data_IF_255457725883
#
_entry.id   IF_255457725883
#
_cell.length_a   1.000
_cell.length_b   1.000
_cell.length_c   1.000
_cell.angle_alpha   90.00
_cell.angle_beta   90.00
_cell.angle_gamma   90.00
#
_symmetry.space_group_name_H-M   'P 1'
#
loop_
_entity.id
_entity.type
_entity.pdbx_description
1 polymer ?
#
# COMPACT_ATOMS: atom_id res chain seq x y z
N UNK A 1 2.84 -18.81 2.10
CA UNK A 1 3.44 -17.05 2.18
C UNK A 1 3.79 -16.56 0.71
N UNK A 2 4.45 -15.39 0.61
CA UNK A 2 4.95 -14.62 -0.56
C UNK A 2 6.02 -14.88 -0.41
N UNK A 3 7.07 -15.06 -1.19
CA UNK A 3 8.64 -14.84 -0.78
C UNK A 3 8.81 -13.96 -2.11
N UNK A 4 9.65 -12.63 -1.74
CA UNK A 4 10.66 -11.97 -2.73
C UNK A 4 12.28 -12.01 -2.66
N UNK A 5 13.09 -12.79 -3.51
CA UNK A 5 14.35 -13.07 -3.40
C UNK A 5 14.79 -11.71 -4.78
N UNK A 6 15.54 -11.04 -4.02
CA UNK A 6 15.99 -9.84 -4.46
C UNK A 6 15.63 -9.19 -5.76
N UNK A 7 14.31 -8.72 -5.39
CA UNK A 7 13.47 -8.89 -6.49
C UNK A 7 13.82 -6.74 -6.61
N UNK A 8 13.99 -6.33 -7.95
CA UNK A 8 14.03 -4.86 -8.34
C UNK A 8 12.88 -4.56 -9.60
N UNK A 9 12.47 -3.14 -9.18
CA UNK A 9 11.48 -2.69 -10.48
C UNK A 9 11.98 -1.46 -10.52
N UNK A 10 12.15 -1.25 -12.54
CA UNK A 10 12.37 0.03 -13.09
C UNK A 10 11.24 0.50 -13.32
N UNK A 11 10.44 1.68 -13.71
CA UNK A 11 9.92 2.29 -14.70
C UNK A 11 10.32 3.65 -15.40
N UNK A 12 9.88 3.41 -16.56
CA UNK A 12 11.16 4.42 -17.81
C UNK A 12 12.28 4.83 -17.49
N UNK A 13 12.98 3.59 -17.18
CA UNK A 13 14.50 3.63 -16.77
C UNK A 13 14.74 4.20 -15.63
N UNK A 14 13.83 4.57 -14.43
CA UNK A 14 14.28 5.09 -13.40
C UNK A 14 14.24 3.75 -12.66
N UNK A 15 14.86 3.52 -11.65
CA UNK A 15 14.91 2.60 -10.27
C UNK A 15 13.77 3.11 -9.08
N UNK A 16 13.44 2.34 -9.15
CA UNK A 16 11.72 2.60 -7.95
C UNK A 16 12.58 1.97 -6.60
N UNK A 17 12.90 0.41 -6.85
CA UNK A 17 13.28 -0.11 -5.69
C UNK A 17 14.29 -1.51 -6.02
N UNK A 18 15.48 -1.83 -5.62
CA UNK A 18 16.01 -3.23 -5.91
C UNK A 18 16.53 -3.92 -4.28
N UNK A 19 17.25 -5.17 -4.91
CA UNK A 19 17.61 -6.05 -3.94
C UNK A 19 16.61 -6.13 -2.65
N UNK A 20 15.39 -5.84 -2.71
CA UNK A 20 14.27 -6.19 -2.23
C UNK A 20 14.32 -8.06 -2.18
N UNK A 21 14.30 -8.12 -0.33
CA UNK A 21 14.20 -9.53 0.27
C UNK A 21 12.92 -9.59 1.25
N UNK A 22 12.26 -10.61 0.82
CA UNK A 22 10.81 -10.51 2.35
C UNK A 22 10.04 -11.49 2.29
N UNK A 23 9.44 -12.17 3.29
CA UNK A 23 8.53 -13.28 3.55
C UNK A 23 7.20 -12.72 3.76
N UNK A 24 6.23 -12.44 3.24
CA UNK A 24 4.68 -12.22 4.07
C UNK A 24 4.21 -13.58 3.77
N UNK A 25 3.12 -14.03 5.36
CA UNK A 25 2.65 -14.76 5.81
C UNK A 25 1.21 -14.56 5.72
N UNK A 26 0.32 -15.43 5.76
CA UNK A 26 -1.53 -15.33 6.64
C UNK A 26 -1.59 -14.76 7.71
N UNK A 27 -2.60 -14.31 8.02
CA UNK A 27 -2.06 -13.24 9.29
C UNK A 27 -1.58 -12.12 9.59
N UNK A 28 -1.14 -11.65 8.65
CA UNK A 28 -0.19 -10.22 8.36
C UNK A 28 -0.83 -9.50 8.19
N UNK A 29 -0.71 -8.29 8.56
CA UNK A 29 -1.08 -6.74 8.17
C UNK A 29 -0.42 -5.83 7.86
N UNK A 30 0.37 -5.45 6.89
CA UNK A 30 1.53 -4.63 6.25
C UNK A 30 0.95 -3.55 6.20
N UNK A 31 1.57 -2.52 6.63
CA UNK A 31 0.83 -1.27 5.39
C UNK A 31 2.11 -0.69 5.06
N UNK A 32 2.13 -0.28 3.61
CA UNK A 32 2.83 -0.49 2.64
C UNK A 32 2.80 1.56 2.36
N UNK A 33 4.22 2.07 3.07
CA UNK A 33 4.20 3.38 3.01
C UNK A 33 5.17 4.33 2.08
N UNK A 34 5.40 5.29 1.94
CA UNK A 34 6.88 5.96 0.95
C UNK A 34 5.70 7.00 0.16
N UNK A 35 6.85 8.04 0.06
CA UNK A 35 6.14 9.39 -1.17
C UNK A 35 5.57 8.54 -2.41
N UNK A 36 4.68 9.70 -3.34
CA UNK A 36 4.19 9.47 -4.35
C UNK A 36 5.07 9.24 -5.45
N UNK A 37 4.83 8.00 -6.09
CA UNK A 37 6.07 7.55 -7.34
C UNK A 37 7.51 6.99 -6.70
N UNK A 38 7.34 5.93 -5.66
CA UNK A 38 8.40 5.25 -5.12
C UNK A 38 8.12 4.27 -5.52
N UNK A 39 6.96 3.50 -6.25
CA UNK A 39 6.98 2.83 -6.25
C UNK A 39 5.81 1.48 -5.66
N UNK A 40 4.82 1.94 -4.96
CA UNK A 40 3.94 1.15 -4.02
C UNK A 40 2.72 0.09 -5.16
N UNK A 41 2.17 1.11 -5.75
CA UNK A 41 1.41 0.60 -6.77
C UNK A 41 2.00 -0.25 -7.70
N UNK A 42 3.55 -0.11 -7.82
CA UNK A 42 4.10 -1.47 -8.76
C UNK A 42 4.26 -2.44 -8.34
N UNK A 43 4.63 -2.25 -6.55
CA UNK A 43 4.69 -4.19 -5.97
C UNK A 43 3.44 -4.54 -5.95
N UNK A 44 2.54 -3.94 -5.72
CA UNK A 44 1.05 -4.40 -5.86
C UNK A 44 0.86 -4.95 -7.18
N UNK A 45 1.07 -4.35 -8.25
CA UNK A 45 0.88 -4.68 -9.83
C UNK A 45 1.54 -6.23 -9.62
N UNK A 46 3.29 -6.02 -9.07
CA UNK A 46 4.11 -7.22 -9.25
C UNK A 46 3.25 -8.37 -8.84
N UNK A 47 2.89 -7.99 -7.51
CA UNK A 47 2.13 -9.41 -6.51
C UNK A 47 0.99 -9.78 -7.40
N UNK A 48 0.08 -9.14 -7.89
CA UNK A 48 -0.91 -9.63 -9.00
C UNK A 48 -0.34 -10.71 -10.17
N UNK A 49 0.80 -10.30 -10.76
CA UNK A 49 1.43 -10.88 -11.34
C UNK A 49 0.61 -9.99 -13.23
N UNK A 50 0.19 -8.79 -12.97
CA UNK A 50 0.23 -7.93 -14.13
C UNK A 50 1.27 -6.63 -14.59
N UNK A 51 2.38 -6.97 -13.90
CA UNK A 51 3.87 -6.47 -14.07
C UNK A 51 4.55 -7.05 -13.82
N UNK A 52 5.75 -7.96 -14.34
CA UNK A 52 7.30 -8.73 -14.35
C UNK A 52 7.87 -7.85 -13.73
N UNK A 53 8.67 -8.91 -12.80
CA UNK A 53 9.85 -8.42 -11.91
C UNK A 53 10.89 -8.17 -13.26
N UNK A 54 11.73 -6.91 -13.10
CA UNK A 54 13.19 -6.85 -13.70
C UNK A 54 14.35 -7.49 -13.47
N UNK A 55 14.17 -7.64 -12.27
CA UNK A 55 15.50 -8.68 -11.32
C UNK A 55 14.93 -9.34 -10.26
N UNK A 56 15.21 -10.74 -9.91
CA UNK A 56 14.86 -11.44 -8.78
C UNK A 56 13.51 -12.32 -9.07
N UNK A 57 13.27 -12.99 -8.29
CA UNK A 57 12.01 -13.40 -8.43
C UNK A 57 11.17 -13.52 -7.27
N UNK A 58 9.62 -13.46 -7.65
CA UNK A 58 8.25 -13.42 -6.59
C UNK A 58 7.97 -14.64 -6.49
N UNK A 59 8.09 -15.59 -5.61
CA UNK A 59 7.35 -17.17 -5.11
C UNK A 59 5.48 -16.82 -4.52
N UNK A 60 5.03 -17.27 -5.44
CA UNK A 60 3.54 -17.33 -4.25
C UNK A 60 3.13 -18.67 -4.30
N UNK A 61 2.12 -19.49 -3.60
CA UNK A 61 1.01 -20.47 -3.94
C UNK A 61 0.20 -20.66 -4.90
N UNK A 62 0.44 -21.03 -6.15
CA UNK A 62 -0.70 -21.49 -7.11
C UNK A 62 -2.20 -21.03 -6.53
N UNK A 63 -2.34 -21.87 -5.38
CA UNK A 63 -3.92 -21.73 -4.60
C UNK A 63 -4.04 -20.74 -3.65
N UNK A 64 -3.61 -19.58 -3.64
CA UNK A 64 -3.72 -18.56 -2.93
C UNK A 64 -4.44 -17.65 -4.11
N UNK A 65 -6.03 -17.43 -3.61
CA UNK A 65 -6.20 -16.30 -4.38
C UNK A 65 -6.65 -14.77 -3.86
N UNK A 66 -6.19 -14.00 -5.03
CA UNK A 66 -5.73 -12.41 -4.61
C UNK A 66 -6.89 -11.62 -4.63
N UNK A 67 -7.42 -10.76 -3.64
CA UNK A 67 -8.38 -10.07 -4.25
C UNK A 67 -8.19 -8.49 -3.92
N UNK A 68 -7.75 -7.91 -4.91
CA UNK A 68 -7.52 -6.65 -5.30
C UNK A 68 -8.53 -5.23 -5.39
N UNK A 69 -9.00 -4.51 -4.78
CA UNK A 69 -9.39 -3.52 -4.57
C UNK A 69 -9.34 -2.50 -5.99
N UNK A 70 -9.99 -2.24 -6.57
CA UNK A 70 -9.80 -1.82 -8.32
C UNK A 70 -9.93 -0.07 -7.91
N UNK A 71 -9.54 0.49 -8.62
CA UNK A 71 -9.40 2.21 -9.11
C UNK A 71 -10.41 2.33 -8.82
N UNK A 72 -10.75 2.18 -10.09
CA UNK A 72 -12.61 2.93 -10.99
C UNK A 72 -13.76 1.68 -11.03
N UNK A 73 -14.46 2.26 -10.70
CA UNK A 73 -15.75 1.47 -10.58
C UNK A 73 -16.85 2.15 -11.50
N UNK A 74 -16.88 1.08 -12.67
CA UNK A 74 -18.10 1.39 -13.74
C UNK A 74 -19.38 1.32 -13.61
N UNK A 75 -20.44 2.06 -13.63
CA UNK A 75 -21.71 1.93 -13.19
C UNK A 75 -22.42 0.50 -14.19
N UNK A 76 -22.96 -0.35 -13.31
CA UNK A 76 -23.67 -0.84 -13.53
C UNK A 76 -25.38 -1.06 -13.26
N UNK A 77 -25.61 -2.03 -13.97
CA UNK A 77 -27.16 -2.15 -14.01
C UNK A 77 -27.84 -3.11 -12.80
N UNK A 78 -26.74 -3.78 -12.21
CA UNK A 78 -27.01 -4.74 -11.16
C UNK A 78 -27.33 -3.74 -9.51
N UNK A 79 -27.68 -4.95 -9.12
CA UNK A 79 -28.30 -3.91 -7.69
C UNK A 79 -26.84 -4.17 -6.54
N UNK A 80 -26.54 -3.29 -5.89
CA UNK A 80 -25.80 -2.93 -4.78
C UNK A 80 -25.52 -4.36 -4.10
N UNK A 81 -26.16 -5.07 -3.78
CA UNK A 81 -26.05 -6.54 -2.93
C UNK A 81 -25.81 -7.76 -4.16
N UNK A 82 -26.45 -7.98 -5.16
CA UNK A 82 -25.90 -8.24 -6.32
C UNK A 82 -24.51 -8.10 -7.10
N UNK A 83 -24.26 -6.80 -7.02
CA UNK A 83 -23.14 -6.72 -7.30
C UNK A 83 -21.84 -6.84 -6.02
N UNK A 84 -22.11 -6.62 -5.09
CA UNK A 84 -21.32 -7.66 -3.81
C UNK A 84 -20.82 -9.41 -3.98
N UNK A 85 -22.14 -9.57 -3.74
CA UNK A 85 -21.83 -10.66 -4.30
C UNK A 85 -21.48 -11.33 -5.02
N UNK A 86 -20.92 -10.47 -6.27
CA UNK A 86 -20.19 -10.98 -7.65
C UNK A 86 -18.42 -11.35 -7.05
N UNK A 87 -18.29 -10.68 -5.79
CA UNK A 87 -17.07 -10.81 -5.34
C UNK A 87 -16.57 -12.46 -4.62
N UNK A 88 -17.41 -13.07 -4.10
CA UNK A 88 -17.69 -14.55 -4.26
C UNK A 88 -17.80 -14.90 -5.73
N UNK A 89 -16.87 -15.22 -6.14
CA UNK A 89 -16.75 -15.83 -7.41
C UNK A 89 -17.02 -17.22 -7.76
N UNK A 90 -16.83 -18.52 -6.70
CA UNK A 90 -17.50 -19.68 -6.13
C UNK A 90 -18.68 -19.66 -6.01
N UNK A 91 -19.40 -18.83 -5.36
CA UNK A 91 -20.67 -18.27 -4.42
C UNK A 91 -21.66 -18.59 -6.12
N UNK A 92 -20.73 -17.38 -6.89
CA UNK A 92 -21.81 -16.87 -7.64
C UNK A 92 -22.00 -17.56 -8.89
N UNK A 93 -20.87 -18.76 -9.13
CA UNK A 93 -21.27 -19.55 -10.27
C UNK A 93 -21.98 -20.72 -9.68
N UNK A 94 -21.72 -21.31 -8.47
CA UNK A 94 -22.98 -22.16 -8.31
C UNK A 94 -24.00 -21.79 -8.18
N UNK A 95 -24.35 -20.73 -7.60
CA UNK A 95 -25.44 -20.42 -7.48
C UNK A 95 -26.59 -20.12 -9.05
N UNK A 96 -25.67 -19.47 -10.24
CA UNK A 96 -26.32 -19.58 -11.28
C UNK A 96 -26.48 -20.80 -11.76
N UNK A 97 -26.17 -22.21 -11.37
CA UNK A 97 -25.93 -23.37 -11.81
C UNK A 97 -27.18 -23.94 -11.25
N UNK A 98 -27.06 -23.21 -9.60
CA UNK A 98 -28.49 -23.82 -9.52
C UNK A 98 -29.83 -23.27 -9.69
N UNK A 99 -29.84 -22.11 -10.29
CA UNK A 99 -31.08 -21.45 -10.63
C UNK A 99 -31.11 -21.94 -12.14
N UNK A 100 -30.36 -22.05 -12.93
CA UNK A 100 -30.50 -22.93 -14.26
C UNK A 100 -30.57 -24.42 -14.43
N UNK A 101 -31.01 -25.22 -13.22
CA UNK A 101 -31.20 -26.34 -13.55
C UNK A 101 -31.74 -27.30 -14.31
N UNK A 102 -32.58 -26.78 -15.56
CA UNK A 102 -33.27 -27.49 -16.16
C UNK A 102 -32.01 -28.18 -17.04
N UNK A 103 -30.88 -28.10 -17.09
CA UNK A 103 -30.19 -28.83 -18.51
C UNK A 103 -29.06 -29.64 -17.24
N UNK A 104 -29.40 -30.01 -16.14
CA UNK A 104 -28.60 -30.48 -15.39
C UNK A 104 -29.14 -32.05 -14.50
N UNK A 105 -28.28 -33.12 -14.65
CA UNK A 105 -28.61 -34.33 -14.01
C UNK A 105 -28.80 -34.70 -12.57
N UNK A 106 -29.57 -35.15 -12.30
CA UNK A 106 -29.82 -35.26 -10.90
C UNK A 106 -28.33 -35.43 -9.96
N UNK A 107 -27.25 -36.35 -10.63
CA UNK A 107 -26.31 -36.29 -9.82
C UNK A 107 -25.62 -35.09 -10.06
N UNK A 108 -25.44 -34.27 -10.80
CA UNK A 108 -25.10 -32.79 -10.95
C UNK A 108 -25.80 -31.66 -9.90
N UNK A 109 -26.69 -31.75 -9.68
CA UNK A 109 -27.59 -31.36 -9.21
C UNK A 109 -27.00 -31.46 -7.51
N UNK A 110 -26.65 -32.70 -7.42
CA UNK A 110 -26.33 -33.08 -5.74
C UNK A 110 -25.20 -32.92 -5.27
N UNK A 111 -24.20 -32.84 -6.77
CA UNK A 111 -22.98 -32.62 -6.29
C UNK A 111 -22.61 -30.85 -6.14
N UNK A 112 -23.33 -29.82 -6.85
CA UNK A 112 -23.41 -28.66 -6.53
C UNK A 112 -24.29 -28.20 -5.07
N UNK A 113 -25.26 -28.99 -4.96
CA UNK A 113 -25.58 -28.57 -2.93
C UNK A 113 -24.44 -28.81 -2.72
N UNK A 114 -23.39 -30.15 -2.29
CA UNK A 114 -22.86 -30.42 -1.60
C UNK A 114 -21.69 -29.39 -1.64
N UNK A 115 -21.39 -28.91 -2.79
CA UNK A 115 -19.97 -27.96 -2.73
C UNK A 115 -20.66 -26.68 -2.23
N UNK A 116 -21.72 -26.11 -2.64
CA UNK A 116 -22.75 -25.34 -1.88
C UNK A 116 -22.58 -24.93 -0.37
N UNK A 117 -22.85 -26.23 -0.19
CA UNK A 117 -22.86 -26.27 1.51
C UNK A 117 -21.37 -26.01 2.41
N UNK A 118 -20.30 -27.17 1.46
CA UNK A 118 -18.91 -26.88 1.76
C UNK A 118 -18.60 -25.13 1.95
N UNK A 119 -18.81 -24.65 0.96
CA UNK A 119 -18.72 -23.23 1.40
C UNK A 119 -18.91 -22.43 2.21
N UNK A 120 -20.09 -22.93 2.90
CA UNK A 120 -21.40 -22.28 3.48
C UNK A 120 -22.44 -21.06 2.80
N UNK A 121 -22.38 -21.62 1.20
CA UNK A 121 -23.35 -20.78 0.28
C UNK A 121 -24.83 -20.06 0.64
N UNK A 122 -25.62 -20.82 1.83
CA UNK A 122 -26.90 -20.09 1.83
C UNK A 122 -26.57 -19.05 2.86
N UNK A 123 -25.26 -18.75 3.69
CA UNK A 123 -25.05 -17.40 5.02
C UNK A 123 -24.42 -16.50 3.79
N UNK A 124 -23.65 -16.15 2.47
CA UNK A 124 -23.12 -15.74 1.69
C UNK A 124 -24.27 -14.07 1.36
N UNK A 125 -24.94 -14.49 1.30
CA UNK A 125 -26.08 -13.17 0.83
C UNK A 125 -26.23 -12.09 2.42
N UNK A 126 -26.44 -12.54 3.50
CA UNK A 126 -26.33 -12.25 4.93
C UNK A 126 -24.63 -11.58 5.07
N UNK A 127 -23.74 -12.34 4.93
CA UNK A 127 -22.47 -11.67 4.63
C UNK A 127 -22.40 -10.57 3.99
N UNK A 128 -22.85 -10.68 2.82
CA UNK A 128 -22.60 -9.36 1.92
C UNK A 128 -23.79 -8.53 2.25
N UNK A 129 -25.16 -8.56 3.29
CA UNK A 129 -25.76 -7.32 3.35
C UNK A 129 -24.82 -7.22 5.43
N UNK A 130 -24.54 -7.26 5.57
CA UNK A 130 -23.30 -7.25 6.45
C UNK A 130 -22.46 -6.30 6.60
N UNK A 131 -21.79 -6.81 5.13
CA UNK A 131 -20.48 -6.13 4.71
C UNK A 131 -21.11 -4.53 4.43
N UNK A 132 -21.98 -4.67 3.37
CA UNK A 132 -23.23 -3.07 2.65
C UNK A 132 -23.79 -2.44 4.29
N UNK A 133 -24.24 -3.20 5.57
CA UNK A 133 -24.74 -2.38 6.36
C UNK A 133 -23.31 -1.72 7.07
N UNK A 134 -22.12 -2.03 7.27
CA UNK A 134 -21.04 -1.79 7.99
C UNK A 134 -20.32 -0.64 7.20
N UNK A 135 -20.82 -0.89 5.63
CA UNK A 135 -19.67 0.19 4.93
C UNK A 135 -21.10 1.19 4.67
N UNK A 136 -22.04 1.26 5.75
CA UNK A 136 -22.86 3.13 5.74
C UNK A 136 -24.27 2.45 4.70
N UNK A 137 -24.05 1.00 4.26
CA UNK A 137 -25.23 1.22 3.17
C UNK A 137 -26.86 0.85 3.89
N UNK A 138 -27.48 1.41 3.97
CA UNK A 138 -29.52 1.31 4.83
C UNK A 138 -29.79 -0.08 3.52
N UNK A 139 -30.76 -0.74 4.56
CA UNK A 139 -31.24 -2.11 3.77
C UNK A 139 -32.06 -1.97 2.78
N UNK A 140 -32.56 -0.53 2.50
CA UNK A 140 -33.14 0.03 1.23
C UNK A 140 -32.26 0.19 0.02
N UNK A 141 -31.23 0.30 0.33
CA UNK A 141 -30.16 0.39 -1.03
C UNK A 141 -29.86 -0.61 -1.18
N UNK A 142 -30.25 -1.64 -0.77
CA UNK A 142 -29.47 -3.10 -1.32
C UNK A 142 -29.69 -3.82 -2.77
N UNK A 143 -30.99 -3.18 -2.77
CA UNK A 143 -31.87 -3.51 -3.83
C UNK A 143 -31.54 -2.41 -5.06
N UNK A 144 -30.87 -0.86 -4.87
CA UNK A 144 -30.11 -0.09 -5.64
C UNK A 144 -29.10 -0.33 -6.75
N UNK A 145 -29.92 0.02 -7.85
CA UNK A 145 -28.87 -0.32 -8.72
C UNK A 145 -27.37 0.91 -8.76
N UNK A 146 -25.87 0.16 -8.79
CA UNK A 146 -24.87 0.55 -8.64
C UNK A 146 -24.82 2.07 -9.66
N UNK A 147 -25.82 1.87 -10.95
CA UNK A 147 -25.39 3.35 -11.76
C UNK A 147 -25.85 3.96 -11.36
N UNK A 148 -26.64 3.92 -9.80
CA UNK A 148 -27.40 5.20 -9.36
C UNK A 148 -26.77 5.73 -8.12
N UNK A 149 -25.91 5.49 -7.81
CA UNK A 149 -24.78 5.77 -6.82
C UNK A 149 -23.62 6.91 -6.92
N UNK A 150 -23.30 7.93 -6.28
CA UNK A 150 -22.18 8.64 -7.03
C UNK A 150 -21.10 8.00 -7.04
N UNK A 151 -19.50 8.68 -7.42
CA UNK A 151 -18.62 7.85 -7.44
C UNK A 151 -18.19 7.15 -5.89
N UNK A 152 -17.93 8.17 -5.24
CA UNK A 152 -17.80 7.85 -3.93
C UNK A 152 -18.33 6.78 -3.32
N UNK A 153 -19.80 6.69 -3.28
CA UNK A 153 -20.90 5.19 -2.75
C UNK A 153 -20.29 4.01 -3.68
N UNK A 154 -19.65 4.33 -5.11
CA UNK A 154 -19.61 3.12 -5.85
C UNK A 154 -17.84 2.57 -5.36
N UNK A 155 -17.49 3.59 -5.05
CA UNK A 155 -15.83 3.06 -4.21
C UNK A 155 -16.12 2.30 -3.12
N UNK A 156 -17.22 2.40 -2.19
CA UNK A 156 -17.87 1.37 -1.05
C UNK A 156 -18.05 0.44 -1.28
N UNK A 157 -19.17 0.45 -2.47
CA UNK A 157 -19.24 -1.17 -2.93
C UNK A 157 -18.27 -1.99 -3.67
N UNK A 158 -17.39 -0.96 -4.25
CA UNK A 158 -15.76 -1.68 -4.67
C UNK A 158 -15.49 -2.51 -3.47
N UNK A 159 -15.21 -1.86 -2.47
CA UNK A 159 -14.53 -2.13 -1.64
C UNK A 159 -15.51 -3.16 -0.92
N UNK A 160 -16.75 -3.28 -0.34
CA UNK A 160 -17.95 -4.55 -0.47
C UNK A 160 -17.60 -5.65 -1.36
N UNK A 161 -17.42 -5.56 -2.30
CA UNK A 161 -17.09 -6.65 -2.96
C UNK A 161 -15.74 -7.56 -2.97
N UNK A 162 -14.76 -6.86 -2.58
CA UNK A 162 -13.11 -6.67 -2.55
C UNK A 162 -13.37 -7.65 -1.28
N UNK A 163 -14.23 -7.28 -0.12
CA UNK A 163 -14.20 -7.99 0.93
C UNK A 163 -14.98 -9.53 0.85
N UNK A 164 -15.77 -9.80 -0.40
CA UNK A 164 -16.58 -10.57 -0.09
C UNK A 164 -15.56 -11.90 -0.94
N UNK A 165 -14.40 -11.94 -1.59
CA UNK A 165 -14.04 -12.63 -1.64
C UNK A 165 -13.37 -13.36 -0.86
N UNK A 166 -13.17 -14.51 -1.68
CA UNK A 166 -12.58 -15.77 -0.75
C UNK A 166 -10.87 -15.75 -0.60
N UNK A 167 -10.14 -14.39 -0.48
CA UNK A 167 -8.64 -14.27 -0.58
C UNK A 167 -8.36 -15.40 0.35
N UNK A 168 -6.53 -15.37 0.46
CA UNK A 168 -5.52 -15.70 1.18
C UNK A 168 -4.78 -14.80 1.64
N UNK A 169 -5.19 -13.50 -0.05
CA UNK A 169 -4.10 -12.50 -0.10
C UNK A 169 -5.27 -11.07 0.00
N UNK A 170 -5.17 -9.94 0.67
CA UNK A 170 -6.18 -8.79 0.27
C UNK A 170 -5.08 -7.49 0.13
N UNK A 171 -5.35 -7.04 -0.80
CA UNK A 171 -4.76 -5.51 -1.32
C UNK A 171 -5.50 -4.34 -1.61
N UNK A 172 -5.28 -3.73 -0.55
CA UNK A 172 -6.19 -2.72 -0.63
C UNK A 172 -5.52 -0.95 -0.49
N UNK A 173 -5.60 -0.36 -1.06
CA UNK A 173 -5.15 1.07 -2.43
C UNK A 173 -6.24 2.06 -1.73
N UNK A 174 -5.49 2.79 -0.82
CA UNK A 174 -6.59 3.78 -0.04
C UNK A 174 -7.96 3.27 0.43
N UNK A 175 -7.92 2.78 1.28
CA UNK A 175 -9.51 1.95 1.37
C UNK A 175 -10.50 2.79 2.15
N UNK A 176 -9.78 3.53 2.72
CA UNK A 176 -9.81 4.47 3.78
C UNK A 176 -10.85 5.79 3.19
N UNK A 177 -10.34 6.32 1.65
CA UNK A 177 -11.06 7.17 0.84
C UNK A 177 -12.50 6.67 0.92
N UNK A 178 -13.51 7.88 0.96
CA UNK A 178 -14.52 8.40 0.72
C UNK A 178 -15.68 7.81 2.02
N UNK A 179 -14.72 7.11 3.02
CA UNK A 179 -15.86 6.29 4.05
C UNK A 179 -15.66 7.29 5.11
N UNK A 180 -16.48 7.12 6.05
CA UNK A 180 -17.08 8.25 6.90
C UNK A 180 -16.73 7.36 8.26
N UNK A 181 -16.27 8.15 9.68
CA UNK A 181 -15.85 7.51 11.34
C UNK A 181 -16.65 6.03 11.29
N UNK A 182 -17.53 5.79 10.99
CA UNK A 182 -18.83 4.59 11.29
C UNK A 182 -18.02 3.35 10.98
N UNK A 183 -18.04 3.76 9.39
CA UNK A 183 -17.42 2.97 8.40
C UNK A 183 -16.09 2.46 8.24
N UNK A 184 -15.08 3.51 9.16
CA UNK A 184 -13.38 2.93 8.81
C UNK A 184 -13.42 2.50 9.89
N UNK A 185 -14.14 2.24 11.53
CA UNK A 185 -14.03 1.92 12.37
C UNK A 185 -14.62 0.13 12.14
N UNK A 186 -15.41 0.26 11.71
CA UNK A 186 -15.98 -1.45 10.96
C UNK A 186 -15.37 -2.00 9.80
N UNK A 187 -14.61 -1.32 9.13
CA UNK A 187 -13.62 -1.54 8.70
C UNK A 187 -12.32 -2.22 8.71
N UNK A 188 -11.87 -1.31 10.05
CA UNK A 188 -10.96 -1.79 11.07
C UNK A 188 -11.34 -3.17 12.24
N UNK A 189 -12.58 -3.86 12.09
CA UNK A 189 -12.82 -4.52 13.13
C UNK A 189 -12.32 -5.82 11.90
N UNK A 190 -12.95 -5.70 10.81
CA UNK A 190 -13.22 -6.36 9.93
C UNK A 190 -11.64 -7.39 9.32
N UNK A 191 -10.66 -5.98 9.41
CA UNK A 191 -9.72 -6.40 8.82
C UNK A 191 -8.98 -6.83 10.12
N UNK A 192 -9.02 -6.70 11.32
CA UNK A 192 -8.48 -7.24 12.26
C UNK A 192 -8.94 -8.81 12.75
N UNK A 193 -9.81 -9.08 11.97
CA UNK A 193 -10.77 -10.88 12.18
C UNK A 193 -10.48 -11.51 10.84
N UNK A 194 -9.70 -11.36 10.55
CA UNK A 194 -9.34 -11.86 8.59
C UNK A 194 -7.82 -12.27 9.06
N UNK A 195 -8.41 -13.54 8.38
CA UNK A 195 -7.06 -14.29 8.48
C UNK A 195 -6.03 -14.77 7.51
N UNK A 196 -6.12 -13.61 6.88
CA UNK A 196 -5.29 -13.74 5.41
C UNK A 196 -3.94 -12.65 5.21
N UNK A 197 -3.21 -12.52 4.47
CA UNK A 197 -2.61 -12.00 4.48
C UNK A 197 -3.20 -9.97 3.78
N UNK A 198 -3.02 -9.18 4.79
CA UNK A 198 -3.87 -8.01 4.14
C UNK A 198 -1.94 -7.16 3.60
N UNK A 199 -2.21 -6.48 2.47
CA UNK A 199 -1.25 -5.27 2.28
C UNK A 199 -2.33 -4.01 2.24
N UNK A 200 -1.61 -3.11 2.75
CA UNK A 200 -2.43 -1.76 2.65
C UNK A 200 -1.57 -0.65 2.41
N UNK A 201 -2.47 0.24 1.62
CA UNK A 201 -1.85 1.33 1.48
C UNK A 201 -2.75 2.30 1.84
N UNK A 202 -2.24 3.45 3.16
CA UNK A 202 -3.22 3.95 3.35
C UNK A 202 -2.64 5.81 3.78
N UNK A 203 -2.64 6.72 3.74
CA UNK A 203 -2.41 7.95 4.46
C UNK A 203 -2.73 8.29 5.50
N UNK A 204 -4.02 7.32 5.98
CA UNK A 204 -4.59 7.79 7.28
C UNK A 204 -3.58 6.95 8.19
N UNK A 205 -3.04 7.82 9.12
CA UNK A 205 -2.21 7.14 10.50
C UNK A 205 -2.90 6.36 11.16
N UNK A 206 -4.15 6.69 11.44
CA UNK A 206 -4.95 6.25 12.80
C UNK A 206 -5.07 4.80 12.20
N UNK A 207 -5.43 4.68 11.04
CA UNK A 207 -5.99 3.56 10.35
C UNK A 207 -4.90 2.25 10.35
N UNK A 208 -3.74 2.95 10.23
CA UNK A 208 -2.54 2.12 9.94
C UNK A 208 -1.93 1.61 10.86
N UNK A 209 -2.20 2.43 12.47
CA UNK A 209 -1.20 1.99 13.49
C UNK A 209 -2.80 1.09 14.25
N UNK A 210 -3.76 1.00 13.90
CA UNK A 210 -5.15 0.22 14.61
C UNK A 210 -4.41 -1.21 13.86
N UNK A 211 -4.92 -1.42 12.60
CA UNK A 211 -4.86 -2.45 12.10
C UNK A 211 -3.36 -3.14 11.63
N UNK A 212 -2.37 -2.13 11.19
CA UNK A 212 -1.16 -2.99 10.82
C UNK A 212 -0.24 -3.30 11.80
N UNK A 213 0.50 -4.78 11.54
CA UNK A 213 1.38 -5.11 13.07
C UNK A 213 3.04 -4.72 12.31
N UNK A 214 2.94 -4.64 11.17
CA UNK A 214 4.10 -4.11 10.12
C UNK A 214 4.08 -3.24 9.22
N UNK A 215 5.40 -2.44 9.07
CA UNK A 215 4.98 -1.38 8.22
C UNK A 215 6.31 -1.23 7.13
N UNK A 216 6.27 -1.54 5.79
CA UNK A 216 7.22 -1.81 4.77
C UNK A 216 6.87 -0.57 3.68
N UNK A 217 8.27 0.13 4.05
CA UNK A 217 8.77 1.35 3.84
C UNK A 217 9.53 1.56 2.54
N UNK A 218 8.94 2.07 1.57
CA UNK A 218 9.53 2.65 0.16
C UNK A 218 10.87 4.06 0.18
N UNK A 219 11.60 4.15 -0.14
CA UNK A 219 12.41 5.40 0.64
C UNK A 219 13.73 4.95 -0.03
N UNK A 220 14.20 6.32 -1.18
CA UNK A 220 15.37 6.01 -1.84
C UNK A 220 15.66 4.81 -2.63
N UNK A 221 15.05 4.53 -3.29
CA UNK A 221 15.00 2.88 -4.36
C UNK A 221 15.42 1.59 -3.29
N UNK A 222 14.92 1.71 -1.96
CA UNK A 222 14.96 0.64 -0.78
C UNK A 222 13.34 0.57 -0.34
N UNK A 223 13.25 -0.86 -0.21
CA UNK A 223 12.30 -1.17 1.12
C UNK A 223 13.18 -1.57 1.67
N UNK A 224 12.82 -1.20 3.23
CA UNK A 224 12.86 -1.42 4.13
C UNK A 224 11.31 -2.14 5.55
N UNK A 225 11.81 -3.35 6.01
CA UNK A 225 10.55 -3.76 6.77
C UNK A 225 10.74 -3.71 8.28
N UNK A 226 9.80 -2.53 8.62
CA UNK A 226 9.70 -2.31 9.99
C UNK A 226 8.40 -3.27 11.22
N UNK A 227 8.68 -3.58 12.09
CA UNK A 227 8.33 -4.02 12.96
C UNK A 227 7.47 -3.61 13.97
N UNK A 228 6.33 -3.90 14.06
CA UNK A 228 5.23 -2.86 15.02
C UNK A 228 4.40 -2.17 14.01
N UNK A 229 3.43 -1.45 14.19
CA UNK A 229 2.67 0.07 13.95
C UNK A 229 3.26 1.15 13.34
N UNK A 230 2.08 1.87 12.98
CA UNK A 230 3.23 2.89 12.53
C UNK A 230 3.92 4.31 13.05
N UNK A 231 3.18 4.35 14.35
CA UNK A 231 4.11 5.02 15.04
C UNK A 231 4.92 4.95 15.56
N UNK A 232 5.47 3.28 15.70
CA UNK A 232 6.78 2.82 16.25
C UNK A 232 7.65 2.78 14.97
N UNK A 233 7.13 2.71 13.80
CA UNK A 233 7.47 3.25 13.09
C UNK A 233 8.52 4.70 12.47
N UNK A 234 7.34 5.27 12.58
CA UNK A 234 7.87 6.44 12.93
C UNK A 234 9.14 6.68 13.73
N UNK A 235 8.80 6.57 14.95
CA UNK A 235 10.19 6.47 16.00
C UNK A 235 11.08 6.11 15.59
N UNK A 236 11.12 4.56 14.89
CA UNK A 236 12.29 4.02 14.96
C UNK A 236 12.99 4.63 13.64
N UNK A 237 12.20 4.97 12.70
CA UNK A 237 12.84 5.96 11.69
C UNK A 237 13.44 6.76 12.16
N UNK A 238 13.11 7.91 13.20
CA UNK A 238 13.56 9.08 13.11
C UNK A 238 15.03 8.91 13.76
N UNK A 239 14.94 8.20 14.52
CA UNK A 239 15.89 7.27 15.44
C UNK A 239 17.52 6.81 14.51
N UNK A 240 16.99 6.01 13.58
CA UNK A 240 17.89 5.72 12.64
C UNK A 240 18.62 6.79 11.52
N UNK A 241 17.53 8.15 11.35
CA UNK A 241 17.70 8.92 10.48
C UNK A 241 18.70 10.04 11.40
N UNK A 242 18.60 9.98 12.59
CA UNK A 242 19.95 10.88 13.59
C UNK A 242 20.76 10.14 13.50
N UNK A 243 20.76 8.69 13.82
CA UNK A 243 21.95 8.32 13.74
C UNK A 243 23.04 8.07 12.63
N UNK A 244 22.02 8.41 11.61
CA UNK A 244 22.93 8.20 10.14
C UNK A 244 23.52 9.71 10.25
N UNK A 245 22.97 10.56 10.71
CA UNK A 245 23.85 12.37 10.28
C UNK A 245 24.77 12.10 11.61
N UNK A 246 24.01 11.79 12.44
CA UNK A 246 25.71 11.92 13.65
C UNK A 246 26.66 11.08 13.08
N UNK A 247 26.70 9.81 12.61
CA UNK A 247 27.83 9.37 12.14
C UNK A 247 28.45 9.65 11.08
N UNK A 248 27.87 10.48 9.90
CA UNK A 248 28.00 11.18 8.62
C UNK A 248 28.97 12.34 9.25
N UNK A 249 28.32 13.15 10.34
CA UNK A 249 28.65 14.25 10.64
C UNK A 249 30.52 13.82 11.37
N UNK A 250 30.39 12.53 12.01
CA UNK A 250 31.53 12.52 12.62
C UNK A 250 32.95 11.75 11.78
N UNK A 251 32.34 10.96 10.42
CA UNK A 251 33.13 11.10 9.62
C UNK A 251 33.35 11.75 8.76
N UNK A 252 32.69 12.79 8.53
CA UNK A 252 33.43 14.54 7.81
C UNK A 252 34.32 14.71 8.63
N UNK A 253 34.19 15.07 9.90
CA UNK A 253 35.31 15.79 10.90
C UNK A 253 36.43 14.83 10.97
N UNK A 254 35.92 13.37 11.01
CA UNK A 254 37.49 12.88 10.84
C UNK A 254 38.15 12.70 9.17
N UNK A 255 37.63 12.91 8.37
CA UNK A 255 37.93 13.24 6.88
C UNK A 255 38.49 14.85 6.89
N UNK A 256 38.57 15.54 7.15
CA UNK A 256 38.94 16.66 7.52
C UNK A 256 40.25 16.64 8.12
N UNK A 257 40.21 16.01 9.56
CA UNK A 257 41.23 16.15 10.30
C UNK A 257 42.02 15.36 9.74
N UNK A 258 42.07 14.11 8.97
CA UNK A 258 43.22 12.78 8.16
C UNK A 258 43.52 14.01 6.98
N UNK A 259 43.05 14.62 6.53
CA UNK A 259 43.07 15.73 5.16
C UNK A 259 44.01 16.68 5.89
N UNK A 260 43.93 17.20 6.41
CA UNK A 260 44.48 18.73 7.23
C UNK A 260 45.98 18.05 7.45
N UNK A 261 46.07 16.75 8.57
CA UNK A 261 46.81 16.44 8.76
C UNK A 261 48.19 15.82 7.60
N UNK A 262 47.80 15.42 6.39
CA UNK A 262 48.26 14.86 5.04
C UNK A 262 48.49 16.33 4.29
N UNK A 263 47.94 17.08 4.23
CA UNK A 263 48.21 18.57 3.98
C UNK A 263 49.54 19.33 4.90
N UNK A 264 49.77 19.13 5.61
CA UNK A 264 50.40 19.86 6.69
C UNK A 264 52.45 18.91 6.74
N UNK A 265 51.72 17.12 6.23
CA UNK A 265 53.02 16.55 6.25
C UNK A 265 53.64 15.94 4.94
N UNK A 266 53.02 16.16 4.28
CA UNK A 266 52.99 15.48 3.02
C UNK A 266 54.56 15.77 2.41
N UNK A 267 55.16 16.85 2.79
CA UNK A 267 56.41 17.38 2.54
C UNK A 267 57.19 17.53 3.39
N UNK A 268 57.27 16.59 4.80
CA UNK A 268 58.21 16.62 5.44
C UNK A 268 58.60 14.99 6.11
N UNK A 269 60.31 14.94 4.94
CA UNK A 269 60.75 13.88 5.21
C UNK A 269 60.37 12.86 6.10
N UNK A 270 60.54 13.38 7.71
CA UNK A 270 60.45 12.66 9.09
C UNK A 270 59.20 12.40 8.89
N UNK A 271 57.81 12.81 8.69
CA UNK A 271 56.48 12.58 9.01
C UNK A 271 55.79 11.76 7.47
N UNK A 272 56.71 11.63 6.42
CA UNK A 272 56.18 11.36 5.14
C UNK A 272 55.42 9.82 5.32
N UNK A 273 56.16 8.65 6.07
CA UNK A 273 55.49 7.31 6.49
C UNK A 273 53.98 7.41 6.85
N UNK A 274 53.99 8.24 7.82
CA UNK A 274 53.03 8.85 8.97
C UNK A 274 51.78 8.79 7.87
N UNK A 275 51.74 10.42 7.12
CA UNK A 275 50.91 10.81 6.06
C UNK A 275 50.77 9.59 5.05
N UNK A 276 51.52 8.92 4.42
CA UNK A 276 50.95 7.73 3.59
C UNK A 276 50.12 6.67 5.08
N UNK A 277 50.60 6.75 5.92
CA UNK A 277 49.52 5.77 6.67
C UNK A 277 47.98 6.30 7.18
N UNK A 278 47.98 7.72 6.81
CA UNK A 278 46.63 8.24 7.11
C UNK A 278 46.11 8.63 5.32
N UNK A 279 46.80 8.57 4.41
CA UNK A 279 46.22 8.13 3.56
C UNK A 279 45.53 7.27 3.33
N UNK A 280 46.19 5.80 2.95
CA UNK A 280 45.61 4.83 3.34
C UNK A 280 44.36 4.43 4.38
N UNK A 281 44.40 5.20 5.30
CA UNK A 281 42.95 5.05 6.15
C UNK A 281 42.07 5.76 5.56
N UNK A 282 42.12 7.11 4.95
CA UNK A 282 41.90 7.95 4.12
C UNK A 282 40.82 7.07 3.01
N UNK A 283 41.16 6.60 1.96
CA UNK A 283 41.38 5.57 1.19
C UNK A 283 40.32 4.56 1.49
N UNK A 284 39.91 3.98 2.46
CA UNK A 284 39.89 2.58 3.27
C UNK A 284 38.62 3.37 4.16
N UNK A 285 38.22 4.12 4.42
CA UNK A 285 37.09 4.81 4.57
C UNK A 285 35.72 4.58 3.73
N UNK A 286 34.92 3.88 4.24
CA UNK A 286 33.41 3.23 3.62
C UNK A 286 32.47 4.87 3.24
N UNK A 287 32.12 5.60 2.21
CA UNK A 287 31.37 6.67 2.56
C UNK A 287 29.88 6.63 3.36
N UNK A 288 29.60 7.04 4.21
CA UNK A 288 28.35 7.04 4.87
C UNK A 288 27.69 8.40 4.06
N UNK A 289 26.32 8.00 3.60
CA UNK A 289 25.84 8.92 2.35
C UNK A 289 25.03 9.42 3.67
N UNK A 290 24.87 10.94 3.51
CA UNK A 290 24.37 12.10 3.63
C UNK A 290 22.60 12.01 4.38
N UNK A 291 22.21 12.00 5.09
CA UNK A 291 20.61 12.38 5.30
C UNK A 291 20.28 13.26 4.19
N UNK A 292 19.55 12.59 3.31
CA UNK A 292 18.65 13.69 2.54
C UNK A 292 17.21 13.90 2.98
N UNK A 293 17.40 14.94 3.46
CA UNK A 293 15.77 15.67 3.96
C UNK A 293 14.89 15.27 2.82
N UNK A 294 13.73 14.49 2.66
CA UNK A 294 12.79 14.96 1.64
C UNK A 294 12.74 16.61 1.79
N UNK A 295 13.30 17.58 0.55
CA UNK A 295 12.97 18.76 0.70
C UNK A 295 11.44 18.62 0.05
N UNK A 296 10.76 19.56 1.29
CA UNK A 296 9.30 19.47 1.12
C UNK A 296 9.14 20.96 -0.30
N UNK A 297 8.46 20.63 -1.01
CA UNK A 297 8.10 21.70 -2.43
C UNK A 297 7.89 23.55 -1.39
N UNK A 298 9.35 23.48 -1.53
CA UNK A 298 9.44 25.05 -2.27
C UNK A 298 8.64 26.07 -2.96
N UNK A 299 7.64 26.19 -2.74
CA UNK A 299 7.02 26.73 -4.21
C UNK A 299 6.48 28.81 -3.79
N UNK A 300 6.56 29.36 -4.81
CA UNK A 300 6.15 30.73 -4.24
C UNK A 300 5.79 31.24 -5.42
N UNK A 301 4.46 31.99 -4.74
CA UNK A 301 3.37 32.68 -6.00
C UNK A 301 4.24 33.84 -6.28
N UNK A 302 3.86 34.34 -7.03
CA UNK A 302 5.05 35.34 -7.98
C UNK A 302 3.63 36.45 -7.25
N UNK A 303 3.82 37.61 -6.74
CA UNK A 303 2.99 38.56 -6.17
C UNK A 303 2.78 39.28 -7.40
N UNK A 304 1.54 39.69 -7.80
CA UNK A 304 1.26 40.32 -9.49
C UNK A 304 1.47 41.72 -8.95
N UNK A 305 2.28 42.50 -10.01
CA UNK A 305 2.60 43.91 -10.05
C UNK A 305 1.78 44.80 -9.79
N UNK A 306 0.68 44.33 -10.20
CA UNK A 306 -0.90 45.30 -9.87
C UNK A 306 -1.88 44.31 -9.21
N UNK A 307 -2.58 44.48 -8.49
CA UNK A 307 -3.89 44.35 -8.04
C UNK A 307 -4.49 45.31 -8.61
N UNK A 308 -5.34 44.43 -8.62
CA UNK A 308 -6.81 45.40 -8.81
C UNK A 308 -7.22 45.95 -7.68
N UNK A 309 -7.94 46.77 -7.65
CA UNK A 309 -9.09 46.84 -5.72
C UNK A 309 -10.57 47.49 -6.24
N UNK A 310 -11.38 46.98 -6.73
CA UNK A 310 -11.81 45.65 -5.12
C UNK A 310 -11.04 44.18 -6.60
N UNK A 311 -10.91 43.21 -5.65
CA UNK A 311 -10.17 41.87 -6.13
C UNK A 311 -11.22 41.28 -6.67
N UNK A 312 -12.69 41.35 -5.69
CA UNK A 312 -13.38 40.41 -6.78
C UNK A 312 -14.47 41.15 -6.64
N UNK A 313 -15.04 41.80 -7.39
CA UNK A 313 -16.84 42.74 -7.29
C UNK A 313 -18.16 41.26 -7.46
N UNK A 314 -19.44 41.23 -6.96
CA UNK A 314 -20.62 40.54 -7.01
C UNK A 314 -21.67 41.67 -6.80
N UNK A 315 -22.16 41.47 -7.99
CA UNK A 315 -23.50 41.89 -8.16
C UNK A 315 -24.24 41.20 -8.29
N UNK A 316 -25.13 41.27 -7.57
CA UNK A 316 -26.99 40.23 -7.36
C UNK A 316 -26.25 38.66 -7.77
N UNK A 317 -25.02 38.43 -6.79
CA UNK A 317 -25.22 36.84 -6.59
C UNK A 317 -25.70 36.62 -5.51
N UNK A 318 -25.99 35.02 -5.85
CA UNK A 318 -27.07 34.18 -4.66
C UNK A 318 -26.11 33.37 -4.11
N UNK A 319 -25.30 33.46 -3.15
CA UNK A 319 -24.62 32.19 -2.03
C UNK A 319 -25.52 31.47 -1.96
N UNK A 320 -25.34 30.47 -2.26
CA UNK A 320 -26.05 28.74 -1.73
C UNK A 320 -25.51 28.25 -0.91
#
# INVERSE_FOLDING_TARGET
MIEFKNVAAYREGRLLFDEFNAQFHKGQRIGLTGNNGTGKSTLIAMILGEHGVDKGQIDKPKDWQIAHMAQEVHASNQSALDYVLSGDGQWYELNDKLQNQRALSEHDIGAIYQKFDEIDGYRTPSKAGQILSGLGFGEHEHERMVSEFSGGWRMRLNLARTLMHRAEVLLLDEPTNHLDLDAILWLEEWLLKFDGLVLLISHDQEFLDTVCGQILHIEQGKINLYTGNYSQFIHTRAKRLEQQQSAFAKQQATKAHLEDFIRRFRAKATKAKQAQSRLKQLDRMTDIAPVVADSGFDFRFYSPTHMANPLITLENASIG
#
